data_IF_988360118447
#
_entry.id   IF_988360118447
#
_cell.length_a   1.000
_cell.length_b   1.000
_cell.length_c   1.000
_cell.angle_alpha   90.00
_cell.angle_beta   90.00
_cell.angle_gamma   90.00
#
_symmetry.space_group_name_H-M   'P 1'
#
loop_
_entity.id
_entity.type
_entity.pdbx_description
1 polymer ?
#
# COMPACT_ATOMS: atom_id res chain seq x y z
N UNK A 1 -0.70 14.01 -15.32
CA UNK A 1 -1.69 12.69 -14.88
C UNK A 1 -2.75 13.41 -14.03
N UNK A 2 -4.34 12.96 -14.69
CA UNK A 2 -5.29 12.57 -13.88
C UNK A 2 -6.31 11.47 -13.48
N UNK A 3 -6.25 11.45 -12.10
CA UNK A 3 -6.38 10.18 -11.72
C UNK A 3 -7.36 10.61 -10.56
N UNK A 4 -8.72 9.32 -10.42
CA UNK A 4 -10.06 9.77 -9.03
C UNK A 4 -9.73 10.32 -7.95
N UNK A 5 -8.28 9.52 -7.18
CA UNK A 5 -8.12 9.79 -5.98
C UNK A 5 -6.98 10.85 -5.96
N UNK A 6 -6.93 11.49 -6.74
CA UNK A 6 -6.69 13.58 -6.90
C UNK A 6 -5.35 13.03 -6.45
N UNK A 7 -4.33 11.92 -6.46
CA UNK A 7 -3.01 11.66 -5.43
C UNK A 7 -2.16 12.64 -6.02
N UNK A 8 -1.78 13.56 -7.21
CA UNK A 8 -0.93 14.02 -8.01
C UNK A 8 -1.13 15.69 -7.26
N UNK A 9 -2.32 16.16 -7.10
CA UNK A 9 -2.46 17.36 -6.40
C UNK A 9 -1.75 17.20 -4.52
N UNK A 10 -2.09 16.03 -3.89
CA UNK A 10 -1.27 15.54 -2.40
C UNK A 10 -0.14 15.33 -3.10
N UNK A 11 0.80 14.71 -3.86
CA UNK A 11 1.96 14.89 -4.25
C UNK A 11 2.65 15.90 -4.45
N UNK A 12 2.06 16.71 -5.35
CA UNK A 12 2.71 18.08 -5.68
C UNK A 12 2.86 19.05 -4.87
N UNK A 13 2.05 19.09 -3.60
CA UNK A 13 2.04 19.94 -2.18
C UNK A 13 2.80 19.42 -1.64
N UNK A 14 3.05 18.12 -0.91
CA UNK A 14 4.06 17.44 -0.11
C UNK A 14 5.47 17.64 -1.23
N UNK A 15 5.48 17.46 -2.37
CA UNK A 15 6.93 17.74 -2.50
C UNK A 15 7.72 19.34 -2.33
N UNK A 16 6.78 20.39 -1.72
CA UNK A 16 7.31 21.56 -1.39
C UNK A 16 7.81 21.29 0.14
N UNK A 17 7.57 19.78 0.35
CA UNK A 17 8.01 20.11 2.30
C UNK A 17 9.14 18.99 2.62
N UNK A 18 9.21 18.21 1.15
CA UNK A 18 10.07 17.15 1.77
C UNK A 18 10.72 16.97 0.36
N UNK A 19 12.21 16.44 -0.03
CA UNK A 19 12.82 15.78 -0.91
C UNK A 19 11.92 14.55 -1.61
N UNK A 20 10.90 15.14 -3.31
CA UNK A 20 10.33 13.66 -3.45
C UNK A 20 10.78 13.33 -4.93
N UNK A 21 11.55 12.55 -5.02
CA UNK A 21 11.84 11.59 -6.12
C UNK A 21 10.47 11.09 -6.99
N UNK A 22 10.02 11.51 -7.72
CA UNK A 22 8.65 11.26 -8.67
C UNK A 22 9.35 10.39 -9.76
N UNK A 23 9.07 9.04 -10.83
CA UNK A 23 9.43 8.45 -11.32
C UNK A 23 7.97 7.51 -12.47
N UNK A 24 8.37 8.10 -13.72
CA UNK A 24 7.04 7.13 -14.61
C UNK A 24 6.47 8.36 -15.09
N UNK A 25 5.46 7.51 -15.93
CA UNK A 25 4.48 8.31 -16.87
C UNK A 25 4.31 9.62 -16.03
N UNK A 26 3.53 9.93 -15.00
CA UNK A 26 3.20 10.81 -14.52
C UNK A 26 4.45 12.11 -14.56
N UNK A 27 5.84 11.88 -14.44
CA UNK A 27 6.65 13.11 -14.34
C UNK A 27 7.32 13.01 -15.54
N UNK A 28 6.87 12.54 -16.33
CA UNK A 28 7.57 12.42 -18.05
C UNK A 28 8.75 11.26 -17.88
N UNK A 29 9.03 10.84 -16.41
CA UNK A 29 10.46 9.93 -16.65
C UNK A 29 10.45 8.35 -16.16
N UNK A 30 11.21 8.11 -17.78
CA UNK A 30 10.96 6.61 -17.67
C UNK A 30 11.74 6.23 -16.77
N UNK A 31 11.89 4.86 -16.66
CA UNK A 31 12.78 4.11 -15.63
C UNK A 31 13.26 2.97 -15.71
N UNK A 32 14.47 2.48 -16.16
CA UNK A 32 14.69 0.70 -16.43
C UNK A 32 14.72 0.17 -14.66
N UNK A 33 14.78 -0.55 -14.55
CA UNK A 33 15.10 -1.70 -13.99
C UNK A 33 16.62 -1.38 -13.04
N UNK A 34 17.51 -1.19 -13.78
CA UNK A 34 18.80 -0.14 -13.21
C UNK A 34 18.11 1.02 -12.18
N UNK A 35 17.23 1.89 -12.57
CA UNK A 35 16.75 3.06 -12.17
C UNK A 35 16.07 2.74 -10.94
N UNK A 36 15.28 2.25 -11.16
CA UNK A 36 14.21 1.16 -10.19
C UNK A 36 14.81 1.09 -9.09
N UNK A 37 15.92 0.14 -9.15
CA UNK A 37 16.95 -0.79 -8.21
C UNK A 37 17.66 0.61 -7.31
N UNK A 38 17.64 1.75 -8.09
CA UNK A 38 18.64 2.43 -7.38
C UNK A 38 17.50 3.50 -6.69
N UNK A 39 16.66 3.98 -7.41
CA UNK A 39 15.59 4.53 -6.29
C UNK A 39 15.35 3.92 -5.12
N UNK A 40 15.00 2.49 -5.24
CA UNK A 40 14.46 1.85 -3.74
C UNK A 40 16.27 1.68 -2.95
N UNK A 41 17.27 1.70 -3.67
CA UNK A 41 18.09 1.76 -2.50
C UNK A 41 18.48 3.01 -1.73
N UNK A 42 18.59 3.93 -2.30
CA UNK A 42 18.14 5.63 -2.17
C UNK A 42 17.07 6.47 -0.84
N UNK A 43 15.44 5.54 -1.14
CA UNK A 43 14.93 6.17 -0.29
C UNK A 43 14.36 5.63 1.08
N UNK A 44 13.91 6.14 1.51
CA UNK A 44 13.42 5.40 2.79
C UNK A 44 11.85 5.14 2.85
N UNK A 45 11.40 6.08 2.26
CA UNK A 45 9.62 5.86 2.30
C UNK A 45 9.44 5.57 0.43
N UNK A 46 8.29 4.94 0.68
CA UNK A 46 7.36 5.11 -0.85
C UNK A 46 5.92 5.69 -0.64
N UNK A 47 5.50 6.02 -1.85
CA UNK A 47 4.18 6.70 -2.08
C UNK A 47 3.60 5.46 -2.79
N UNK A 48 2.85 4.87 -1.67
CA UNK A 48 1.82 3.99 -2.07
C UNK A 48 0.41 3.66 -2.28
N UNK A 49 0.13 5.23 -3.33
CA UNK A 49 -0.98 5.75 -3.58
C UNK A 49 -1.24 5.34 -4.27
N UNK A 50 -2.80 4.85 -4.20
CA UNK A 50 -3.94 3.86 -5.30
C UNK A 50 -4.50 5.34 -6.33
N UNK A 51 -4.65 5.01 -7.19
CA UNK A 51 -5.42 5.92 -8.64
C UNK A 51 -7.02 6.32 -8.10
N UNK A 52 -7.23 5.12 -7.42
CA UNK A 52 -8.67 5.41 -6.70
C UNK A 52 -8.41 4.91 -5.21
N UNK A 53 -9.52 5.94 -4.18
CA UNK A 53 -9.79 5.33 -3.14
C UNK A 53 -11.26 4.44 -3.41
N UNK A 54 -11.54 3.14 -3.21
CA UNK A 54 -12.55 2.64 -3.30
C UNK A 54 -12.48 1.36 -2.24
N UNK A 55 -14.12 0.83 -1.93
CA UNK A 55 -14.30 -0.59 -1.02
C UNK A 55 -13.28 -1.39 -1.93
N UNK A 56 -12.62 -2.25 -1.11
CA UNK A 56 -11.88 -3.79 -1.14
C UNK A 56 -10.84 -3.19 -2.59
N UNK A 57 -10.53 -2.24 -2.77
CA UNK A 57 -9.47 -1.95 -3.94
C UNK A 57 -7.81 -0.93 -3.35
N UNK A 58 -7.53 -2.43 -3.07
CA UNK A 58 -5.67 -2.64 -3.13
C UNK A 58 -4.95 -3.36 -3.62
N UNK A 59 -3.85 -2.22 -4.48
CA UNK A 59 -3.41 -3.26 -5.73
C UNK A 59 -1.89 -3.08 -5.42
N UNK A 60 -0.75 -3.63 -6.47
CA UNK A 60 0.57 -3.72 -6.12
C UNK A 60 1.39 -2.65 -5.57
N UNK A 61 0.69 -1.33 -5.73
CA UNK A 61 1.03 -0.60 -4.85
C UNK A 61 1.69 -0.52 -3.49
N UNK A 62 1.13 -1.10 -2.95
CA UNK A 62 0.97 -1.39 -1.36
C UNK A 62 1.94 -2.66 -1.10
N UNK A 63 2.27 -3.49 -2.06
CA UNK A 63 2.83 -4.94 -1.52
C UNK A 63 4.28 -4.71 -2.50
N UNK A 64 4.48 -4.12 -3.72
CA UNK A 64 5.56 -4.27 -4.23
C UNK A 64 7.31 -3.53 -3.69
N UNK A 65 6.90 -2.76 -2.60
CA UNK A 65 7.94 -2.29 -1.55
C UNK A 65 7.68 -2.72 -0.33
N UNK A 66 7.17 -3.43 0.02
CA UNK A 66 6.96 -3.97 1.38
C UNK A 66 8.46 -4.65 1.82
N UNK A 67 8.71 -4.15 2.93
CA UNK A 67 10.04 -4.70 3.22
C UNK A 67 11.09 -4.37 2.47
N UNK A 68 11.03 -3.53 2.27
CA UNK A 68 12.55 -2.57 1.49
C UNK A 68 12.28 -0.91 1.41
N UNK A 69 10.85 -0.74 1.48
CA UNK A 69 10.23 0.72 1.48
C UNK A 69 9.65 0.73 2.32
N UNK A 70 9.46 2.17 3.95
CA UNK A 70 8.41 2.44 4.60
C UNK A 70 6.62 2.95 3.51
N UNK A 71 5.79 2.10 3.31
CA UNK A 71 4.99 2.76 2.38
C UNK A 71 4.01 4.04 3.09
N UNK A 72 3.59 4.76 2.18
CA UNK A 72 3.00 5.91 2.65
C UNK A 72 1.16 5.59 2.06
N UNK A 73 0.72 5.55 2.55
CA UNK A 73 -0.85 5.26 1.96
C UNK A 73 -2.06 6.34 1.68
N UNK A 74 -2.72 6.84 0.93
CA UNK A 74 -3.57 8.29 1.23
C UNK A 74 -4.68 7.75 2.12
N UNK A 75 -5.09 6.65 2.76
CA UNK A 75 -6.47 6.39 3.44
C UNK A 75 -6.02 5.27 4.51
N UNK A 76 -6.22 5.60 5.77
CA UNK A 76 -5.94 4.28 6.94
C UNK A 76 -6.63 3.42 6.89
N UNK A 77 -7.83 3.52 6.55
CA UNK A 77 -9.33 2.83 7.09
C UNK A 77 -9.20 1.47 5.91
N UNK A 78 -8.26 1.16 4.30
CA UNK A 78 -8.64 1.17 3.69
C UNK A 78 -7.25 -0.53 3.94
N UNK A 79 -6.38 -0.26 5.15
CA UNK A 79 -5.73 -1.09 5.02
C UNK A 79 -5.74 -1.76 6.77
N UNK A 80 -6.53 -0.86 7.57
CA UNK A 80 -6.78 -1.66 8.84
C UNK A 80 -7.13 -2.91 9.02
N UNK A 81 -6.97 -3.85 9.96
CA UNK A 81 -7.10 -5.37 9.48
C UNK A 81 -6.76 -6.15 8.07
N UNK A 82 -5.65 -6.13 7.41
CA UNK A 82 -5.26 -5.96 6.01
C UNK A 82 -3.67 -5.67 6.49
N UNK A 83 -3.21 -4.95 6.97
CA UNK A 83 -1.67 -4.33 7.15
C UNK A 83 -1.56 -4.38 8.82
N UNK A 84 -0.72 -4.81 9.45
CA UNK A 84 0.15 -3.87 10.69
C UNK A 84 -0.49 -2.48 10.74
N UNK A 85 -1.11 -1.80 11.48
CA UNK A 85 -1.29 -0.10 11.64
C UNK A 85 0.28 0.37 11.69
N UNK A 86 1.52 -0.32 12.37
CA UNK A 86 2.37 0.59 11.97
C UNK A 86 3.66 -0.04 10.90
N UNK A 87 3.61 -1.00 10.12
CA UNK A 87 4.12 -1.41 8.89
C UNK A 87 4.18 -0.45 7.97
N UNK A 88 2.71 0.87 8.17
CA UNK A 88 2.57 2.01 6.69
C UNK A 88 2.54 3.17 8.13
N UNK A 89 2.69 4.21 6.89
CA UNK A 89 1.63 5.48 7.61
C UNK A 89 0.52 5.69 6.31
N UNK A 90 -0.38 6.75 7.20
CA UNK A 90 -1.34 6.92 6.38
C UNK A 90 -1.43 8.51 6.46
N UNK A 91 -1.55 9.10 5.09
CA UNK A 91 -1.62 10.56 4.90
C UNK A 91 -2.92 11.03 5.42
N UNK A 92 -3.71 11.15 5.83
CA UNK A 92 -5.17 10.93 6.21
C UNK A 92 -5.32 10.89 7.58
N UNK A 93 -3.48 10.58 8.70
CA UNK A 93 -3.93 10.76 10.09
C UNK A 93 -3.04 12.44 10.14
N UNK A 94 -3.14 13.08 8.99
CA UNK A 94 -2.36 14.36 9.46
C UNK A 94 -3.12 15.03 8.86
N UNK A 95 -3.17 16.66 9.25
CA UNK A 95 -4.60 17.61 9.02
C UNK A 95 -3.99 17.73 7.33
N UNK A 96 -2.29 17.58 6.63
CA UNK A 96 -2.34 17.80 5.29
C UNK A 96 -0.69 17.66 5.30
N UNK A 97 0.05 17.52 3.91
CA UNK A 97 0.96 17.16 3.44
C UNK A 97 1.89 17.83 4.42
N UNK A 98 1.91 18.90 5.24
CA UNK A 98 2.98 19.75 5.78
C UNK A 98 3.19 19.16 6.89
N UNK A 99 2.06 18.76 7.41
CA UNK A 99 2.46 17.91 9.09
C UNK A 99 2.93 16.87 9.01
N UNK A 100 2.33 15.82 7.95
CA UNK A 100 3.11 14.65 7.07
C UNK A 100 4.79 14.92 6.90
N UNK A 101 4.93 15.47 6.21
CA UNK A 101 6.38 16.17 5.73
C UNK A 101 7.11 16.40 7.12
N UNK A 102 6.50 17.27 8.26
CA UNK A 102 7.35 16.84 9.45
C UNK A 102 7.61 15.64 9.92
N UNK A 103 6.23 14.92 10.14
CA UNK A 103 6.87 13.43 10.60
C UNK A 103 7.46 12.71 10.16
N UNK A 104 7.06 12.50 8.21
CA UNK A 104 8.98 12.18 7.87
C UNK A 104 10.31 12.70 8.17
N UNK A 105 10.36 13.79 8.46
CA UNK A 105 11.69 14.99 8.76
C UNK A 105 12.39 14.01 10.19
N UNK A 106 10.81 14.15 10.82
CA UNK A 106 11.43 13.43 12.32
C UNK A 106 11.96 11.82 12.14
N UNK A 107 10.86 11.40 11.60
CA UNK A 107 11.25 9.52 11.93
C UNK A 107 12.44 9.46 10.58
N UNK A 108 12.92 10.28 9.30
CA UNK A 108 14.21 10.17 8.98
C UNK A 108 15.29 10.11 9.65
N UNK A 109 15.44 10.77 10.37
CA UNK A 109 16.45 11.43 11.77
C UNK A 109 16.38 10.62 12.57
N UNK A 110 15.54 10.13 13.01
CA UNK A 110 15.39 9.19 14.39
C UNK A 110 15.05 7.69 14.13
N UNK A 111 16.65 7.31 14.14
CA UNK A 111 16.47 5.53 14.12
C UNK A 111 15.95 4.77 14.65
N UNK A 112 15.54 4.95 16.00
CA UNK A 112 14.75 4.15 16.93
C UNK A 112 13.79 4.40 16.50
N UNK A 113 13.04 5.20 16.30
CA UNK A 113 11.43 5.57 15.87
C UNK A 113 11.28 4.47 14.32
N UNK A 114 12.24 4.73 13.29
CA UNK A 114 12.17 4.21 11.68
C UNK A 114 12.29 2.83 11.91
N UNK A 115 13.32 2.32 12.38
CA UNK A 115 13.76 0.75 12.77
C UNK A 115 12.52 0.49 13.28
N UNK A 116 11.64 0.99 14.34
CA UNK A 116 10.94 0.42 14.78
C UNK A 116 9.73 -0.14 13.71
N UNK A 117 9.48 0.84 13.31
CA UNK A 117 8.63 0.74 11.96
C UNK A 117 9.00 -0.62 10.74
N UNK A 118 10.19 -0.27 10.92
CA UNK A 118 10.52 -1.20 9.54
C UNK A 118 10.58 -3.02 9.82
N UNK A 119 11.41 -2.77 11.37
CA UNK A 119 11.14 -4.40 12.15
C UNK A 119 9.86 -4.72 11.78
N UNK A 120 8.83 -4.40 12.00
CA UNK A 120 7.43 -5.26 12.01
C UNK A 120 7.32 -5.37 10.18
N UNK A 121 8.12 -4.69 9.06
CA UNK A 121 8.08 -4.97 7.69
C UNK A 121 8.88 -6.16 7.58
N UNK A 122 9.99 -6.45 8.23
CA UNK A 122 11.10 -7.35 7.98
C UNK A 122 10.18 -8.61 8.55
N UNK A 123 9.40 -8.59 9.52
CA UNK A 123 8.68 -9.91 10.34
C UNK A 123 7.90 -9.88 9.25
N UNK A 124 7.16 -9.34 8.96
CA UNK A 124 5.82 -9.47 7.59
C UNK A 124 6.87 -10.37 6.49
N UNK A 125 7.94 -9.87 5.97
CA UNK A 125 8.77 -10.42 5.11
C UNK A 125 9.34 -11.83 5.34
N UNK A 126 10.10 -12.07 6.72
CA UNK A 126 10.35 -12.53 7.02
C UNK A 126 9.29 -13.97 7.34
N UNK A 127 8.64 -13.78 7.84
CA UNK A 127 7.35 -14.62 7.44
C UNK A 127 6.78 -15.56 6.04
N UNK A 128 7.01 -14.43 5.51
CA UNK A 128 7.27 -14.75 3.80
C UNK A 128 7.93 -15.80 3.31
N UNK A 129 9.09 -15.57 3.91
CA UNK A 129 10.68 -16.36 2.72
C UNK A 129 10.61 -17.62 4.02
N UNK A 130 9.50 -17.90 5.18
CA UNK A 130 10.57 -18.78 5.77
C UNK A 130 9.24 -20.06 5.56
N UNK A 131 10.52 -21.40 5.53
CA UNK A 131 9.99 -22.54 4.72
C UNK A 131 8.98 -22.69 5.87
N UNK A 132 8.05 -23.94 5.20
CA UNK A 132 7.20 -24.29 6.03
C UNK A 132 7.09 -25.00 6.93
N UNK A 133 7.89 -25.17 7.90
CA UNK A 133 7.78 -26.59 9.09
C UNK A 133 8.08 -25.88 10.62
N UNK A 134 7.85 -24.30 10.54
CA UNK A 134 8.19 -23.55 12.26
C UNK A 134 6.83 -22.67 12.50
N UNK A 135 5.72 -23.23 11.98
CA UNK A 135 4.43 -21.62 12.27
C UNK A 135 4.08 -21.75 13.65
N UNK A 136 4.76 -22.29 14.71
CA UNK A 136 3.32 -22.15 16.17
C UNK A 136 3.33 -20.91 16.61
N UNK A 137 3.65 -19.57 16.47
CA UNK A 137 3.56 -18.45 17.72
C UNK A 137 3.22 -16.92 17.10
N UNK A 138 2.74 -16.56 16.15
CA UNK A 138 2.34 -15.12 15.85
C UNK A 138 1.32 -15.51 14.80
N UNK A 139 -0.14 -15.22 15.13
CA UNK A 139 -1.44 -15.88 14.85
C UNK A 139 -2.38 -14.49 13.51
N UNK A 140 -1.79 -13.00 14.53
CA UNK A 140 -3.03 -12.38 14.22
C UNK A 140 -2.82 -11.67 12.47
N UNK A 141 -1.52 -11.54 11.81
CA UNK A 141 -1.97 -10.82 10.52
C UNK A 141 -1.81 -11.79 9.39
N UNK A 142 -0.86 -12.94 9.83
CA UNK A 142 -1.05 -14.05 8.22
C UNK A 142 -2.05 -15.15 8.63
N UNK A 143 -3.15 -14.84 9.10
CA UNK A 143 -3.82 -16.01 9.15
C UNK A 143 -4.60 -16.45 8.41
N UNK A 144 -4.64 -15.33 6.90
CA UNK A 144 -5.18 -15.81 5.80
C UNK A 144 -4.27 -17.09 5.42
N UNK A 145 -3.20 -16.93 5.03
CA UNK A 145 -2.03 -17.59 4.48
C UNK A 145 -1.97 -19.26 5.06
N UNK A 146 -2.91 -19.28 6.27
CA UNK A 146 -3.04 -20.65 7.07
C UNK A 146 -4.77 -21.57 6.16
N UNK A 147 -4.88 -20.49 5.38
CA UNK A 147 -6.19 -21.22 4.86
C UNK A 147 -6.25 -21.14 3.24
N UNK A 148 -4.90 -20.59 2.73
CA UNK A 148 -4.72 -20.60 1.17
C UNK A 148 -3.26 -21.02 0.98
N UNK A 149 -2.74 -21.95 0.04
CA UNK A 149 -1.45 -21.84 -0.19
C UNK A 149 -1.30 -20.74 -1.20
N UNK A 150 0.30 -20.63 -1.28
CA UNK A 150 0.43 -19.43 -2.01
C UNK A 150 1.56 -20.20 -3.56
N UNK A 151 0.48 -20.31 -3.89
CA UNK A 151 0.82 -20.74 -5.49
C UNK A 151 1.57 -19.95 -6.55
N UNK A 152 2.96 -19.63 -6.74
CA UNK A 152 3.24 -18.93 -7.40
C UNK A 152 3.13 -18.97 -8.71
N UNK A 153 3.05 -20.35 -9.17
CA UNK A 153 2.42 -20.75 -10.28
C UNK A 153 0.58 -20.59 -10.67
N UNK A 154 0.34 -19.20 -10.89
CA UNK A 154 -0.27 -18.96 -11.28
C UNK A 154 -1.63 -19.59 -12.52
N UNK A 155 -2.33 -21.19 -11.74
CA UNK A 155 -3.06 -21.47 -13.29
C UNK A 155 -4.41 -21.29 -12.94
N UNK A 156 -5.36 -21.23 -13.34
CA UNK A 156 -6.83 -20.51 -13.65
C UNK A 156 -7.51 -22.02 -12.50
N UNK A 157 -6.79 -23.34 -12.51
CA UNK A 157 -7.51 -24.20 -11.87
C UNK A 157 -7.38 -24.27 -10.61
N UNK A 158 -6.41 -23.54 -9.90
CA UNK A 158 -6.25 -23.37 -8.63
C UNK A 158 -7.24 -22.68 -7.83
N UNK A 159 -7.60 -21.37 -8.50
CA UNK A 159 -8.58 -20.44 -8.19
C UNK A 159 -9.89 -21.32 -8.16
N UNK A 160 -10.49 -22.03 -9.23
CA UNK A 160 -11.63 -22.55 -9.75
C UNK A 160 -11.58 -23.67 -8.24
N UNK A 161 -11.00 -24.94 -7.93
CA UNK A 161 -10.92 -25.62 -6.97
C UNK A 161 -11.17 -24.75 -6.05
N UNK A 162 -10.70 -24.12 -5.34
CA UNK A 162 -11.08 -22.97 -4.24
C UNK A 162 -12.34 -22.75 -4.07
N UNK A 163 -12.50 -21.90 -5.18
CA UNK A 163 -14.14 -21.20 -5.38
C UNK A 163 -14.72 -22.24 -5.11
N UNK A 164 -15.15 -23.51 -6.13
CA UNK A 164 -16.04 -24.69 -5.62
C UNK A 164 -15.91 -25.15 -4.35
N UNK A 165 -14.73 -25.31 -3.26
CA UNK A 165 -14.61 -25.83 -1.95
C UNK A 165 -14.92 -24.99 -0.86
N UNK A 166 -15.52 -23.68 -1.74
CA UNK A 166 -15.49 -22.59 -0.55
C UNK A 166 -16.89 -21.86 -0.62
N UNK A 167 -18.01 -22.75 -1.68
CA UNK A 167 -19.05 -22.37 -1.85
C UNK A 167 -20.45 -21.14 -1.23
N UNK A 168 -20.21 -21.96 0.13
CA UNK A 168 -21.29 -21.27 1.31
C UNK A 168 -20.78 -19.62 1.68
N UNK A 169 -19.73 -19.25 0.94
CA UNK A 169 -19.37 -18.08 1.62
C UNK A 169 -18.76 -16.75 0.43
N UNK A 170 -19.15 -16.87 -0.78
CA UNK A 170 -19.20 -16.53 -1.96
C UNK A 170 -19.73 -14.86 -2.22
N UNK A 171 -19.16 -14.08 -2.34
CA UNK A 171 -19.37 -12.70 -2.38
C UNK A 171 -19.05 -12.79 -3.91
N UNK A 172 -20.14 -12.70 -4.79
CA UNK A 172 -20.26 -12.53 -6.59
C UNK A 172 -20.65 -10.91 -6.63
N UNK A 173 -19.52 -10.37 -7.39
CA UNK A 173 -19.40 -9.23 -7.74
C UNK A 173 -20.36 -9.19 -8.94
N UNK A 174 -21.19 -8.98 -9.43
CA UNK A 174 -21.81 -8.97 -10.97
C UNK A 174 -20.96 -8.11 -12.39
N UNK A 175 -20.76 -6.95 -11.36
CA UNK A 175 -20.23 -5.90 -12.20
C UNK A 175 -18.78 -5.14 -11.64
N UNK A 176 -17.53 -5.74 -11.70
CA UNK A 176 -16.89 -4.47 -10.91
C UNK A 176 -16.87 -2.79 -11.67
N UNK A 177 -17.74 -2.57 -12.47
CA UNK A 177 -17.66 -1.36 -12.65
C UNK A 177 -18.57 -0.60 -11.95
N UNK A 178 -20.04 -1.51 -12.30
CA UNK A 178 -21.38 -1.03 -10.97
C UNK A 178 -20.74 -0.98 -9.54
N UNK A 179 -19.94 -2.08 -9.05
CA UNK A 179 -19.90 -1.97 -7.41
C UNK A 179 -18.89 -0.80 -7.17
N UNK A 180 -17.87 -0.53 -8.11
CA UNK A 180 -16.57 0.54 -7.86
C UNK A 180 -17.65 1.60 -7.85
N UNK A 181 -17.93 1.88 -8.91
CA UNK A 181 -17.72 3.59 -9.77
C UNK A 181 -19.35 3.64 -9.59
N UNK A 182 -20.58 2.73 -10.15
CA UNK A 182 -21.74 3.26 -9.87
C UNK A 182 -22.60 3.16 -8.69
N UNK A 183 -21.94 2.51 -7.77
CA UNK A 183 -22.47 2.18 -6.33
C UNK A 183 -21.71 3.18 -5.40
N UNK A 184 -21.10 4.18 -5.99
CA UNK A 184 -20.58 5.51 -4.85
C UNK A 184 -19.67 4.45 -3.92
N UNK A 185 -18.70 3.60 -4.15
CA UNK A 185 -18.17 3.03 -2.96
C UNK A 185 -16.27 3.44 -3.22
N UNK A 186 -16.38 4.54 -4.56
CA UNK A 186 -14.94 4.79 -4.31
C UNK A 186 -15.38 6.18 -4.04
N UNK A 187 -14.15 7.35 -3.64
CA UNK A 187 -14.15 8.59 -3.52
C UNK A 187 -13.89 9.38 -4.04
N UNK A 188 -14.11 9.96 -5.60
CA UNK A 188 -13.41 10.61 -5.95
C UNK A 188 -12.77 12.29 -5.27
N UNK A 189 -11.57 12.53 -5.83
CA UNK A 189 -10.74 13.67 -5.08
C UNK A 189 -10.49 13.55 -3.52
N UNK A 190 -10.45 12.41 -3.07
CA UNK A 190 -10.01 12.18 -1.89
C UNK A 190 -8.44 12.77 -1.11
N UNK A 191 -7.94 11.97 -1.95
CA UNK A 191 -6.18 13.19 -1.91
C UNK A 191 -6.30 14.38 -2.43
N UNK A 192 -7.28 15.12 -2.64
CA UNK A 192 -7.12 16.60 -3.23
C UNK A 192 -7.96 17.26 -1.71
N UNK A 193 -8.85 16.38 -1.47
CA UNK A 193 -9.25 17.28 0.50
C UNK A 193 -8.22 16.64 1.29
N UNK A 194 -7.14 16.19 1.37
CA UNK A 194 -6.01 16.16 2.28
C UNK A 194 -5.12 17.27 1.79
N UNK A 195 -4.83 18.06 1.16
CA UNK A 195 -4.36 19.36 0.77
C UNK A 195 -4.09 20.42 1.90
N UNK A 196 -3.14 20.94 2.40
CA UNK A 196 -3.65 22.33 2.80
C UNK A 196 -4.16 23.15 2.12
N UNK A 197 -5.72 23.57 2.88
CA UNK A 197 -5.59 24.79 2.25
C UNK A 197 -5.49 26.15 2.77
N UNK A 198 -5.56 27.04 1.75
CA UNK A 198 -4.95 28.37 1.89
C UNK A 198 -5.20 29.32 3.10
#
# INVERSE_FOLDING_TARGET
CQTLSGREQYSEQLKTFVDLTQIGACSGKRCSYECEREAVAQHKFYLSFENSICRDYITEKMFNRLGRLLPIVLKRSTYVGIIPNDAFIAADDYKCPKDLAKYLKFLSTNYTAFSRKCLIEAEIRAKEDADDSRWETNKKYFKWIKYYEVNREFNGCGLCKYLYENRGSVKIIPSIREWWYDSGNCEPGYARRLTCQP
#
